data_IF_270211862285
#
_entry.id   IF_270211862285
#
_cell.length_a   1.000
_cell.length_b   1.000
_cell.length_c   1.000
_cell.angle_alpha   90.00
_cell.angle_beta   90.00
_cell.angle_gamma   90.00
#
_symmetry.space_group_name_H-M   'P 1'
#
loop_
_entity.id
_entity.type
_entity.pdbx_description
1 polymer ?
#
# COMPACT_ATOMS: atom_id res chain seq x y z
N UNK A 1 4.05 15.89 -49.48
CA UNK A 1 4.18 14.14 -49.57
C UNK A 1 4.94 13.32 -48.54
N UNK A 2 5.23 14.11 -47.15
CA UNK A 2 5.68 13.65 -46.22
C UNK A 2 5.20 14.10 -44.43
N UNK A 3 4.03 14.94 -44.96
CA UNK A 3 3.31 15.17 -43.66
C UNK A 3 2.28 14.17 -42.96
N UNK A 4 2.26 13.01 -43.79
CA UNK A 4 1.19 11.61 -43.38
C UNK A 4 1.75 10.86 -42.47
N UNK A 5 2.65 10.89 -42.14
CA UNK A 5 3.07 8.98 -41.48
C UNK A 5 3.15 9.51 -39.90
N UNK A 6 2.68 10.74 -39.53
CA UNK A 6 3.07 11.19 -37.67
C UNK A 6 1.82 10.83 -37.09
N UNK A 7 0.48 10.14 -38.06
CA UNK A 7 -0.38 9.94 -37.18
C UNK A 7 -0.86 8.32 -36.59
N UNK A 8 0.42 7.79 -35.72
CA UNK A 8 -0.03 7.26 -34.88
C UNK A 8 -0.40 7.18 -34.14
N UNK A 9 -1.88 7.01 -33.37
CA UNK A 9 -2.21 7.27 -32.00
C UNK A 9 -1.42 6.40 -30.94
N UNK A 10 -0.21 6.74 -30.78
CA UNK A 10 1.07 6.40 -29.34
C UNK A 10 -0.25 6.75 -28.19
N UNK A 11 -0.82 6.95 -27.93
CA UNK A 11 -1.53 7.21 -26.62
C UNK A 11 -2.00 5.87 -26.06
N UNK A 12 -2.49 5.06 -27.02
CA UNK A 12 -3.62 3.59 -26.28
C UNK A 12 -2.47 2.78 -26.20
N UNK A 13 -1.00 2.81 -26.19
CA UNK A 13 -0.24 1.35 -26.18
C UNK A 13 0.59 1.77 -24.53
N UNK A 14 0.41 2.95 -24.33
CA UNK A 14 1.92 3.45 -23.16
C UNK A 14 1.12 2.99 -21.91
N UNK A 15 -0.42 2.89 -21.86
CA UNK A 15 -1.03 2.75 -20.28
C UNK A 15 -1.77 1.36 -20.03
N UNK A 16 -1.53 0.66 -20.89
CA UNK A 16 -1.77 -1.16 -20.48
C UNK A 16 -0.78 -1.94 -20.48
N UNK A 17 -0.39 -2.31 -19.24
CA UNK A 17 0.35 -3.76 -18.86
C UNK A 17 -0.34 -5.08 -19.59
N UNK A 18 1.02 -5.60 -20.13
CA UNK A 18 0.71 -6.39 -20.70
C UNK A 18 0.23 -8.13 -19.73
N UNK A 19 -0.13 -8.44 -20.07
CA UNK A 19 -0.49 -9.69 -18.91
C UNK A 19 0.32 -10.49 -18.22
N UNK A 20 1.93 -10.57 -18.90
CA UNK A 20 3.10 -10.86 -17.99
C UNK A 20 3.81 -9.91 -17.08
N UNK A 21 3.43 -8.51 -17.55
CA UNK A 21 3.58 -7.02 -16.51
C UNK A 21 2.71 -7.48 -15.50
N UNK A 22 1.41 -7.70 -15.49
CA UNK A 22 0.47 -7.69 -14.57
C UNK A 22 0.46 -8.80 -13.90
N UNK A 23 1.51 -9.94 -14.18
CA UNK A 23 1.53 -11.31 -13.03
C UNK A 23 2.84 -10.98 -12.24
N UNK A 24 3.98 -10.47 -12.80
CA UNK A 24 5.31 -10.09 -12.31
C UNK A 24 4.95 -8.82 -11.03
N UNK A 25 3.73 -8.03 -11.34
CA UNK A 25 3.70 -7.25 -10.54
C UNK A 25 2.80 -7.82 -9.60
N UNK A 26 1.81 -9.23 -9.57
CA UNK A 26 1.20 -9.58 -9.27
C UNK A 26 1.78 -10.08 -7.56
N UNK A 27 2.88 -11.24 -8.05
CA UNK A 27 4.29 -11.83 -7.75
C UNK A 27 4.89 -10.61 -6.86
N UNK A 28 5.38 -9.62 -7.01
CA UNK A 28 5.90 -9.00 -6.24
C UNK A 28 5.28 -8.31 -5.03
N UNK A 29 3.66 -8.16 -4.94
CA UNK A 29 2.94 -7.25 -4.41
C UNK A 29 2.64 -8.39 -3.62
N UNK A 30 2.44 -9.87 -3.28
CA UNK A 30 2.84 -11.23 -2.87
C UNK A 30 4.28 -11.44 -2.32
N UNK A 31 4.86 -11.10 -2.48
CA UNK A 31 6.20 -11.22 -2.01
C UNK A 31 6.20 -10.28 -1.19
N UNK A 32 5.81 -9.01 -1.02
CA UNK A 32 5.62 -8.36 -0.28
C UNK A 32 5.12 -8.40 1.01
N UNK A 33 4.54 -9.78 1.21
CA UNK A 33 3.80 -10.15 2.51
C UNK A 33 4.79 -10.72 3.18
N UNK A 34 5.63 -11.15 2.43
CA UNK A 34 6.89 -12.51 3.44
C UNK A 34 6.92 -11.34 4.64
N UNK A 35 7.93 -10.30 4.81
CA UNK A 35 8.33 -9.74 5.83
C UNK A 35 7.33 -9.68 7.31
N UNK A 36 5.99 -9.14 6.48
CA UNK A 36 4.89 -9.46 7.27
C UNK A 36 4.60 -11.02 8.25
N UNK A 37 4.43 -12.02 7.51
CA UNK A 37 4.47 -12.97 7.99
C UNK A 37 5.35 -13.23 8.81
N UNK A 38 6.47 -13.22 8.57
CA UNK A 38 7.46 -13.75 9.58
C UNK A 38 8.03 -13.00 10.24
N UNK A 39 7.54 -12.03 10.71
CA UNK A 39 7.78 -10.58 12.07
C UNK A 39 6.57 -11.27 12.11
N UNK A 40 5.50 -11.84 11.88
CA UNK A 40 3.74 -11.78 12.87
C UNK A 40 4.24 -13.25 13.57
N UNK A 41 5.09 -14.31 12.90
CA UNK A 41 5.23 -15.32 13.63
C UNK A 41 6.17 -15.67 14.78
N UNK A 42 7.34 -14.56 14.37
CA UNK A 42 8.32 -14.36 15.36
C UNK A 42 7.53 -13.50 16.66
N UNK A 43 7.11 -12.61 16.32
CA UNK A 43 5.75 -12.22 17.93
C UNK A 43 5.36 -13.77 18.07
N UNK A 44 4.61 -14.35 17.57
CA UNK A 44 3.65 -15.35 17.81
C UNK A 44 4.45 -16.35 18.60
N UNK A 45 5.55 -16.55 18.48
CA UNK A 45 6.48 -17.68 19.20
C UNK A 45 7.47 -16.94 20.05
N UNK A 46 7.46 -15.54 20.61
CA UNK A 46 7.98 -15.05 20.89
C UNK A 46 9.80 -14.51 21.11
N UNK A 47 9.63 -14.86 19.81
CA UNK A 47 11.71 -15.13 19.62
C UNK A 47 11.21 -13.80 19.15
N UNK A 48 12.13 -12.70 20.23
CA UNK A 48 12.56 -11.86 20.17
C UNK A 48 11.16 -10.75 19.88
N UNK A 49 9.95 -10.88 20.58
CA UNK A 49 8.59 -10.22 20.39
C UNK A 49 8.19 -8.79 20.35
N UNK A 50 8.69 -8.49 20.94
CA UNK A 50 8.90 -6.91 20.86
C UNK A 50 9.31 -6.12 20.06
N UNK A 51 10.90 -6.83 20.06
CA UNK A 51 11.63 -6.22 18.24
C UNK A 51 11.06 -6.69 17.01
N UNK A 52 10.16 -8.19 17.04
CA UNK A 52 9.82 -8.37 16.06
C UNK A 52 8.16 -7.30 15.88
N UNK A 53 7.83 -7.03 16.37
CA UNK A 53 6.53 -6.48 16.60
C UNK A 53 6.73 -4.83 15.89
N UNK A 54 8.16 -4.24 16.76
CA UNK A 54 8.72 -3.07 16.36
C UNK A 54 9.02 -3.41 14.65
N UNK A 55 9.34 -3.95 14.36
CA UNK A 55 9.88 -4.28 12.67
C UNK A 55 8.70 -4.30 11.89
N UNK A 56 7.50 -5.05 12.53
CA UNK A 56 6.04 -5.30 11.54
C UNK A 56 5.80 -3.63 11.55
N UNK A 57 5.93 -3.15 12.86
CA UNK A 57 5.13 -1.61 12.93
C UNK A 57 5.96 -0.89 11.64
N UNK A 58 7.67 -0.78 11.57
CA UNK A 58 8.17 0.14 10.87
C UNK A 58 7.80 -0.49 9.07
N UNK A 59 7.57 -1.67 9.10
CA UNK A 59 7.75 -2.31 7.21
C UNK A 59 6.08 -1.80 7.07
N UNK A 60 5.46 -1.95 8.12
CA UNK A 60 4.10 -1.40 7.63
C UNK A 60 3.54 0.07 7.09
N UNK A 61 4.82 0.92 8.21
CA UNK A 61 4.52 2.54 7.87
C UNK A 61 5.13 2.42 5.93
N UNK A 62 6.33 1.38 5.99
CA UNK A 62 7.07 2.07 4.70
C UNK A 62 6.33 1.39 3.75
N UNK A 63 5.24 0.45 4.05
CA UNK A 63 4.06 -0.54 2.74
C UNK A 63 3.42 0.84 2.53
N UNK A 64 2.92 1.41 3.91
CA UNK A 64 1.50 2.24 3.12
C UNK A 64 2.26 3.24 2.54
N UNK A 65 3.55 3.88 2.81
CA UNK A 65 3.92 5.08 2.35
C UNK A 65 4.34 4.82 0.61
N UNK A 66 4.57 3.60 0.42
CA UNK A 66 4.99 3.31 -0.79
C UNK A 66 3.52 3.40 -1.88
N UNK A 67 2.17 2.86 -1.54
CA UNK A 67 1.49 3.13 -1.40
C UNK A 67 0.88 3.97 -2.29
N UNK A 68 1.07 4.90 -1.44
CA UNK A 68 0.65 6.50 -1.24
C UNK A 68 1.25 7.24 -2.97
N UNK A 69 2.89 7.10 -2.55
CA UNK A 69 3.59 7.06 -3.87
C UNK A 69 3.27 6.42 -5.45
N UNK A 70 2.91 5.34 -5.43
CA UNK A 70 2.33 4.81 -5.78
C UNK A 70 0.94 5.50 -6.61
N UNK A 71 0.21 5.56 -6.10
CA UNK A 71 -1.41 6.32 -6.29
C UNK A 71 -0.64 8.08 -6.73
N UNK A 72 0.48 8.55 -6.20
CA UNK A 72 0.83 9.93 -6.60
C UNK A 72 1.78 9.85 -8.53
N UNK A 73 1.90 8.73 -8.42
CA UNK A 73 2.78 8.50 -9.40
C UNK A 73 1.39 8.20 -10.77
N UNK A 74 0.65 7.60 -9.99
CA UNK A 74 -0.48 7.09 -10.93
C UNK A 74 -1.25 8.30 -11.59
N UNK A 75 -1.78 9.47 -10.49
CA UNK A 75 -2.42 10.62 -10.93
C UNK A 75 -1.35 11.55 -11.79
N UNK A 76 0.09 11.67 -11.84
CA UNK A 76 0.69 12.34 -12.54
C UNK A 76 0.57 11.62 -14.34
N UNK A 77 0.61 10.35 -14.26
CA UNK A 77 0.23 9.68 -15.50
C UNK A 77 -1.05 9.89 -16.36
N UNK A 78 -2.02 10.33 -15.31
CA UNK A 78 -3.36 10.79 -16.14
C UNK A 78 -3.35 12.69 -16.24
N UNK A 79 -3.26 13.37 -16.65
CA UNK A 79 -2.96 14.39 -16.84
C UNK A 79 -4.20 15.58 -16.89
N UNK A 80 -5.38 15.01 -17.53
CA UNK A 80 -6.78 15.22 -17.31
C UNK A 80 -7.76 15.15 -16.37
N UNK A 81 -7.04 13.82 -15.62
CA UNK A 81 -7.92 13.60 -14.14
C UNK A 81 -6.89 13.97 -13.06
N UNK A 82 -5.76 14.51 -12.80
CA UNK A 82 -4.99 15.03 -11.82
C UNK A 82 -5.27 16.51 -11.72
N UNK A 83 -5.27 16.58 -10.25
CA UNK A 83 -5.62 17.85 -9.47
C UNK A 83 -4.57 18.24 -8.19
N UNK A 84 -4.22 18.91 -8.16
CA UNK A 84 -3.51 19.31 -6.94
C UNK A 84 -3.90 19.39 -5.94
N UNK A 85 -5.18 19.02 -5.41
CA UNK A 85 -6.13 18.37 -4.33
C UNK A 85 -5.98 16.76 -3.80
N UNK A 86 -5.99 16.30 -5.47
CA UNK A 86 -5.51 15.16 -5.64
C UNK A 86 -4.75 14.24 -5.27
N UNK A 87 -3.36 14.91 -5.97
CA UNK A 87 -1.86 14.80 -5.31
C UNK A 87 -1.94 15.23 -3.89
N UNK A 88 -2.04 16.33 -3.51
CA UNK A 88 -2.18 16.40 -1.74
C UNK A 88 -2.66 15.31 -1.19
N UNK A 89 -3.74 14.85 -1.41
CA UNK A 89 -3.96 13.69 -0.64
C UNK A 89 -3.48 12.44 -1.07
N UNK A 90 -2.84 12.27 -1.73
CA UNK A 90 -1.38 11.31 -1.68
C UNK A 90 -0.58 11.40 -0.20
N UNK A 91 -0.28 12.15 0.13
CA UNK A 91 0.34 12.88 1.24
C UNK A 91 -0.19 12.65 2.79
N UNK A 92 -1.57 12.37 2.62
CA UNK A 92 -2.04 12.02 3.91
C UNK A 92 -1.91 10.66 3.98
N UNK A 93 -1.52 8.91 4.02
CA UNK A 93 -1.12 8.23 4.59
C UNK A 93 0.11 8.58 4.63
N UNK A 94 1.17 8.86 4.28
CA UNK A 94 2.49 8.54 5.10
C UNK A 94 2.77 9.22 6.27
N UNK A 95 2.10 10.33 5.70
CA UNK A 95 2.39 11.53 7.18
C UNK A 95 1.29 10.70 8.44
N UNK A 96 0.50 10.55 8.51
CA UNK A 96 -0.45 10.10 9.43
C UNK A 96 0.86 8.38 9.82
N UNK A 97 1.00 7.76 8.82
CA UNK A 97 2.07 6.71 9.46
C UNK A 97 2.95 7.00 10.02
N UNK A 98 3.86 8.15 9.81
CA UNK A 98 5.15 8.76 10.17
C UNK A 98 4.61 9.22 11.32
N UNK A 99 3.48 9.68 11.81
CA UNK A 99 2.85 10.17 12.92
C UNK A 99 3.01 8.92 13.84
N UNK A 100 2.16 8.08 13.70
CA UNK A 100 2.18 7.02 14.25
C UNK A 100 3.20 6.24 15.10
N UNK A 101 4.02 6.53 13.59
CA UNK A 101 5.17 5.88 13.98
C UNK A 101 6.18 6.72 15.42
N UNK A 102 6.26 8.08 14.83
CA UNK A 102 6.24 8.85 16.36
C UNK A 102 6.07 8.70 17.28
N UNK A 103 4.25 8.74 17.48
CA UNK A 103 3.57 8.28 18.54
C UNK A 103 4.01 7.42 19.13
N UNK A 104 4.66 6.43 18.89
CA UNK A 104 5.34 5.40 19.32
C UNK A 104 5.89 5.15 20.58
N UNK A 105 6.82 6.58 21.01
CA UNK A 105 7.55 6.56 22.08
C UNK A 105 6.41 6.67 23.34
N UNK A 106 5.17 7.55 23.10
CA UNK A 106 4.20 7.43 24.17
C UNK A 106 2.95 6.68 24.17
N UNK A 107 2.92 5.66 23.02
CA UNK A 107 1.37 4.75 22.91
C UNK A 107 2.17 3.64 23.09
N UNK A 108 1.25 2.38 23.57
CA UNK A 108 1.19 1.46 23.55
C UNK A 108 1.48 0.83 21.91
N UNK A 109 2.21 -0.16 21.96
CA UNK A 109 2.18 -1.00 20.51
C UNK A 109 0.81 -1.58 19.92
N UNK A 110 -0.35 -1.91 21.06
CA UNK A 110 -1.54 -2.06 20.50
C UNK A 110 -2.10 -0.90 19.66
N UNK A 111 -2.01 0.50 20.33
CA UNK A 111 -2.72 1.48 19.79
C UNK A 111 -2.17 2.07 18.44
N UNK A 112 -0.79 1.74 18.12
CA UNK A 112 -0.16 1.99 16.96
C UNK A 112 -0.63 0.88 15.94
N UNK A 113 -0.46 -0.23 16.34
CA UNK A 113 -1.03 -1.19 15.47
C UNK A 113 -2.27 -1.32 14.83
N UNK A 114 -3.44 -0.60 15.53
CA UNK A 114 -4.94 -0.59 15.68
C UNK A 114 -4.45 0.68 14.35
N UNK A 115 -4.02 1.71 15.10
CA UNK A 115 -4.19 2.58 14.17
C UNK A 115 -3.63 2.24 12.35
N UNK A 116 -2.36 1.85 12.57
CA UNK A 116 -2.02 1.24 11.05
C UNK A 116 -2.68 0.80 10.18
N UNK A 117 -3.69 -0.30 10.93
CA UNK A 117 -4.70 -1.36 10.37
C UNK A 117 -6.14 -0.52 9.78
N UNK A 118 -6.12 0.44 10.40
CA UNK A 118 -7.62 1.50 10.27
C UNK A 118 -7.32 1.90 8.98
N UNK A 119 -5.96 2.75 9.30
CA UNK A 119 -5.00 3.33 8.10
C UNK A 119 -4.95 2.78 6.80
N UNK A 120 -4.65 1.45 6.97
CA UNK A 120 -4.72 0.02 5.32
C UNK A 120 -5.69 0.25 4.82
N UNK A 121 -6.85 -0.27 5.67
CA UNK A 121 -8.51 -0.22 5.29
C UNK A 121 -8.69 1.16 4.34
N UNK A 122 -8.77 2.42 5.52
CA UNK A 122 -9.03 3.35 4.82
C UNK A 122 -8.18 3.93 3.62
N UNK A 123 -7.28 3.40 3.41
CA UNK A 123 -6.37 3.63 2.00
C UNK A 123 -7.13 2.68 0.81
N UNK A 124 -7.33 1.64 1.59
CA UNK A 124 -7.83 0.40 0.54
C UNK A 124 -9.57 1.35 -0.22
N UNK A 125 -10.22 1.41 0.86
CA UNK A 125 -10.94 2.02 0.43
C UNK A 125 -11.50 3.39 -0.98
N UNK A 126 -10.37 4.26 -0.34
CA UNK A 126 -9.82 5.13 -1.00
C UNK A 126 -9.56 4.92 -2.61
N UNK A 127 -8.60 4.14 -2.62
CA UNK A 127 -8.39 3.29 -4.11
C UNK A 127 -9.40 2.71 -4.90
N UNK A 128 -10.44 2.13 -4.08
CA UNK A 128 -11.76 1.43 -4.42
C UNK A 128 -12.54 2.43 -5.00
N UNK A 129 -12.31 3.77 -4.78
CA UNK A 129 -13.21 5.13 -5.09
C UNK A 129 -13.10 5.62 -6.23
N UNK A 130 -11.34 5.92 -6.60
CA UNK A 130 -10.44 6.60 -7.14
C UNK A 130 -9.74 5.54 -8.56
N UNK A 131 -9.55 3.90 -8.47
CA UNK A 131 -9.03 3.66 -9.19
C UNK A 131 -9.90 2.93 -9.78
N UNK A 132 -11.26 2.88 -10.18
CA UNK A 132 -12.15 1.60 -10.46
C UNK A 132 -12.09 0.51 -11.71
N UNK A 133 -11.28 1.50 -12.16
CA UNK A 133 -10.74 1.16 -13.93
C UNK A 133 -9.26 0.06 -13.40
N UNK A 134 -9.25 0.03 -12.60
CA UNK A 134 -7.90 -1.09 -12.13
C UNK A 134 -8.32 -2.57 -11.43
N UNK A 135 -9.26 -2.81 -11.94
CA UNK A 135 -10.00 -4.35 -11.01
C UNK A 135 -8.75 -5.46 -10.69
N UNK A 136 -7.94 -5.40 -11.55
CA UNK A 136 -6.63 -6.98 -11.43
C UNK A 136 -6.06 -6.37 -9.62
N UNK A 137 -6.18 -4.95 -10.09
CA UNK A 137 -4.73 -4.06 -8.89
C UNK A 137 -5.49 -4.19 -7.60
N UNK A 138 -7.17 -3.79 -7.84
CA UNK A 138 -8.08 -3.60 -6.16
C UNK A 138 -8.18 -5.00 -6.07
N UNK A 139 -8.32 -6.17 -6.33
CA UNK A 139 -8.59 -7.49 -6.28
C UNK A 139 -7.63 -7.92 -5.63
N UNK A 140 -5.98 -7.46 -6.27
CA UNK A 140 -4.30 -8.05 -5.52
C UNK A 140 -4.72 -7.19 -4.35
N UNK A 141 -5.24 -5.85 -4.45
CA UNK A 141 -4.57 -5.21 -2.98
C UNK A 141 -5.59 -5.28 -1.79
N UNK A 142 -7.15 -5.57 -2.01
CA UNK A 142 -7.76 -6.60 -1.36
C UNK A 142 -6.96 -7.34 -0.43
N UNK A 143 -6.83 -9.01 -1.03
CA UNK A 143 -6.37 -9.90 -0.57
C UNK A 143 -5.57 -9.51 0.23
N UNK A 144 -3.91 -8.75 -0.01
CA UNK A 144 -2.91 -8.17 0.91
C UNK A 144 -3.26 -7.01 1.48
N UNK A 145 -4.00 -6.29 1.69
CA UNK A 145 -4.07 -5.62 3.03
C UNK A 145 -5.37 -6.24 4.01
N UNK A 146 -6.14 -7.34 3.35
CA UNK A 146 -6.73 -7.94 4.35
C UNK A 146 -6.02 -9.20 5.25
N UNK A 147 -5.21 -9.26 4.58
CA UNK A 147 -4.03 -10.51 5.24
C UNK A 147 -3.38 -9.33 6.17
N UNK A 148 -2.69 -8.48 5.84
CA UNK A 148 -1.91 -7.49 6.41
C UNK A 148 -2.60 -7.17 7.72
N UNK A 149 -3.59 -6.88 7.69
CA UNK A 149 -4.96 -6.50 8.48
C UNK A 149 -5.04 -7.42 9.59
N UNK A 150 -5.34 -8.18 9.52
CA UNK A 150 -5.57 -10.20 9.99
C UNK A 150 -4.05 -10.15 10.99
N UNK A 151 -2.84 -10.10 10.20
CA UNK A 151 -1.91 -10.10 10.98
C UNK A 151 -1.56 -8.92 12.10
N UNK A 152 -1.93 -7.59 11.88
CA UNK A 152 -2.27 -6.41 12.69
C UNK A 152 -3.12 -7.06 13.78
N UNK A 153 -4.38 -7.51 13.85
CA UNK A 153 -4.98 -7.63 15.08
C UNK A 153 -3.89 -9.21 15.70
N UNK A 154 -3.93 -10.02 15.21
CA UNK A 154 -3.46 -11.37 15.51
C UNK A 154 -2.25 -10.74 16.82
N UNK A 155 -1.54 -9.38 16.24
CA UNK A 155 -0.40 -9.47 17.05
C UNK A 155 -0.61 -8.29 18.26
N UNK A 156 -2.02 -7.52 18.07
CA UNK A 156 -2.51 -7.25 18.86
C UNK A 156 -3.47 -7.68 19.92
N UNK A 157 -3.91 -8.63 19.75
CA UNK A 157 -4.20 -10.03 20.99
C UNK A 157 -3.43 -10.70 21.41
N UNK A 158 -1.86 -10.69 20.66
CA UNK A 158 -0.79 -11.06 22.04
C UNK A 158 -0.50 -10.24 22.99
N UNK A 159 -0.52 -8.87 21.92
CA UNK A 159 0.20 -7.74 23.08
C UNK A 159 -0.49 -7.30 24.22
N UNK A 160 -2.25 -7.97 24.12
CA UNK A 160 -3.12 -7.42 25.13
C UNK A 160 -2.74 -7.96 26.56
#
# INVERSE_FOLDING_TARGET
MLCELYHLPTENRICRMNQQQQQFAQRLGFAGLVPFLLLALAGLLDVYGAIAIQWFTYYSVAIISFLAGVHWGLQMAQPSAATNRRLGWCMVPPVLAFAALAASAWFSSLVILAWLAVLHLFWLNYERRHLAEHEWYLTMRGQLTFTVVALHIILIIISI
#
